data_IF_535040136891
#
_entry.id   IF_535040136891
#
_cell.length_a   1.000
_cell.length_b   1.000
_cell.length_c   1.000
_cell.angle_alpha   90.00
_cell.angle_beta   90.00
_cell.angle_gamma   90.00
#
_symmetry.space_group_name_H-M   'P 1'
#
loop_
_entity.id
_entity.type
_entity.pdbx_description
1 polymer ?
#
# COMPACT_ATOMS: atom_id res chain seq x y z
N UNK A 1 14.66 23.17 -2.98
CA UNK A 1 14.76 24.33 -3.59
C UNK A 1 14.16 24.91 -4.46
N UNK A 2 12.52 24.97 -4.45
CA UNK A 2 11.61 25.26 -5.67
C UNK A 2 11.66 26.70 -5.37
N UNK A 3 12.20 26.85 -6.60
CA UNK A 3 12.42 28.27 -6.51
C UNK A 3 11.84 28.28 -8.22
N UNK A 4 10.70 28.71 -7.85
CA UNK A 4 9.92 28.80 -9.35
C UNK A 4 8.52 29.63 -8.91
N UNK A 5 8.05 30.92 -8.68
CA UNK A 5 6.89 31.07 -8.28
C UNK A 5 5.88 30.76 -8.70
N UNK A 6 4.75 30.96 -7.61
CA UNK A 6 3.60 29.94 -8.05
C UNK A 6 2.73 30.54 -9.26
N UNK A 7 3.63 30.98 -10.15
CA UNK A 7 2.77 31.85 -11.51
C UNK A 7 3.71 31.33 -12.44
N UNK A 8 4.23 30.77 -12.71
CA UNK A 8 5.49 30.32 -13.95
C UNK A 8 4.72 29.75 -14.49
N UNK A 9 4.01 30.41 -15.74
CA UNK A 9 3.58 29.69 -16.93
C UNK A 9 4.07 29.87 -18.50
N UNK A 10 3.55 29.33 -19.37
CA UNK A 10 4.27 29.52 -20.56
C UNK A 10 3.94 31.01 -20.75
N UNK A 11 5.10 31.56 -21.48
CA UNK A 11 4.72 33.21 -22.21
C UNK A 11 3.62 32.94 -23.07
N UNK A 12 2.83 34.03 -22.81
CA UNK A 12 1.83 34.20 -23.97
C UNK A 12 2.06 34.65 -25.63
N UNK A 13 1.08 34.63 -26.59
CA UNK A 13 2.02 34.10 -27.98
C UNK A 13 2.65 35.94 -28.16
N UNK A 14 1.94 37.13 -27.19
CA UNK A 14 2.64 38.32 -27.51
C UNK A 14 3.53 39.46 -26.52
N UNK A 15 3.97 38.09 -25.76
CA UNK A 15 5.07 38.66 -25.00
C UNK A 15 6.47 38.75 -25.51
N UNK A 16 7.05 40.23 -25.55
CA UNK A 16 8.44 40.10 -26.02
C UNK A 16 9.17 38.92 -26.08
N UNK A 17 10.55 39.24 -26.37
CA UNK A 17 11.67 38.51 -26.46
C UNK A 17 11.92 38.11 -25.11
N UNK A 18 12.16 38.95 -24.35
CA UNK A 18 12.68 38.54 -22.91
C UNK A 18 11.88 38.26 -22.12
N UNK A 19 10.92 36.99 -22.34
CA UNK A 19 10.04 36.39 -21.48
C UNK A 19 10.55 34.90 -21.40
N UNK A 20 11.13 34.43 -19.96
CA UNK A 20 11.47 32.77 -19.97
C UNK A 20 10.39 31.94 -19.51
N UNK A 21 9.85 31.50 -19.92
CA UNK A 21 8.78 30.08 -19.32
C UNK A 21 9.04 29.56 -18.58
N UNK A 22 8.30 29.14 -17.01
CA UNK A 22 9.11 28.47 -16.10
C UNK A 22 8.10 27.24 -16.24
N UNK A 23 8.35 26.42 -14.94
CA UNK A 23 7.76 24.80 -15.28
C UNK A 23 5.88 25.39 -15.17
N UNK A 24 5.03 24.46 -15.84
CA UNK A 24 3.92 24.51 -15.50
C UNK A 24 3.22 23.63 -14.82
N UNK A 25 3.31 24.30 -13.37
CA UNK A 25 1.92 23.72 -13.10
C UNK A 25 0.66 24.41 -12.34
N UNK A 26 -0.29 24.00 -12.55
CA UNK A 26 -1.40 24.54 -12.29
C UNK A 26 -1.81 24.50 -10.97
N UNK A 27 -2.96 25.67 -10.49
CA UNK A 27 -2.88 25.75 -9.25
C UNK A 27 -4.19 24.80 -8.67
N UNK A 28 -4.24 24.31 -9.90
CA UNK A 28 -5.55 23.22 -9.45
C UNK A 28 -4.81 21.55 -9.83
N UNK A 29 -3.62 21.52 -9.54
CA UNK A 29 -2.79 20.47 -9.82
C UNK A 29 -2.76 19.61 -8.10
N UNK A 30 -3.13 18.59 -8.01
CA UNK A 30 -3.24 17.92 -6.45
C UNK A 30 -2.00 17.92 -5.80
N UNK A 31 -0.36 18.00 -6.64
CA UNK A 31 0.70 18.34 -6.40
C UNK A 31 0.58 19.69 -5.52
N UNK A 32 0.03 20.71 -5.90
CA UNK A 32 -0.21 22.10 -5.53
C UNK A 32 -0.91 21.54 -4.41
N UNK A 33 -2.16 21.46 -3.97
CA UNK A 33 -2.95 21.16 -2.78
C UNK A 33 -2.58 20.58 -1.94
N UNK A 34 -1.58 19.21 -1.90
CA UNK A 34 -0.91 18.62 -1.17
C UNK A 34 0.38 19.32 -0.21
N UNK A 35 0.89 19.91 -1.32
CA UNK A 35 2.41 20.96 -1.00
C UNK A 35 1.67 21.96 0.15
N UNK A 36 -0.12 22.65 -0.68
CA UNK A 36 -0.06 23.82 0.43
C UNK A 36 -0.77 23.21 1.88
N UNK A 37 -1.31 22.34 1.45
CA UNK A 37 -2.31 21.41 2.34
C UNK A 37 -1.01 21.42 3.97
N UNK A 38 0.38 20.44 3.10
CA UNK A 38 1.19 20.37 4.35
C UNK A 38 2.30 21.50 5.05
N UNK A 39 2.11 22.56 3.84
CA UNK A 39 2.69 23.72 4.50
C UNK A 39 2.15 24.95 5.42
N UNK A 40 0.50 24.65 5.10
CA UNK A 40 -0.36 25.39 6.39
C UNK A 40 -0.44 24.89 7.21
N UNK A 41 -0.22 23.58 7.75
CA UNK A 41 -0.07 22.49 8.57
C UNK A 41 1.07 22.51 9.41
N UNK A 42 2.14 22.73 8.69
CA UNK A 42 3.25 22.71 9.33
C UNK A 42 3.49 24.49 10.37
N UNK A 43 2.92 25.32 9.26
CA UNK A 43 2.78 26.60 9.60
C UNK A 43 1.69 26.76 10.86
N UNK A 44 0.76 26.08 11.44
CA UNK A 44 -0.11 25.74 12.32
C UNK A 44 0.56 25.27 13.35
N UNK A 45 0.76 23.95 13.27
CA UNK A 45 2.02 23.27 14.27
C UNK A 45 3.16 24.38 14.80
N UNK A 46 3.29 25.07 13.82
CA UNK A 46 4.69 26.17 14.52
C UNK A 46 3.82 27.31 15.61
N UNK A 47 3.10 27.89 15.28
CA UNK A 47 2.23 28.88 15.81
C UNK A 47 1.44 28.60 17.42
N UNK A 48 1.24 26.94 17.11
CA UNK A 48 0.45 26.16 18.31
C UNK A 48 1.67 25.65 19.27
N UNK A 49 3.02 26.03 18.94
CA UNK A 49 4.23 25.57 19.67
C UNK A 49 4.54 26.67 20.61
N UNK A 50 4.15 27.83 20.94
CA UNK A 50 4.18 28.70 21.43
C UNK A 50 2.98 30.01 21.40
N UNK A 51 2.64 30.70 22.40
CA UNK A 51 2.04 32.14 22.88
C UNK A 51 2.86 32.78 21.82
N UNK A 52 4.18 33.15 21.70
CA UNK A 52 4.90 33.91 21.03
C UNK A 52 4.68 34.02 19.37
N UNK A 53 4.53 32.66 19.05
CA UNK A 53 4.33 32.49 17.64
C UNK A 53 2.99 33.04 17.24
N UNK A 54 2.60 32.42 17.78
CA UNK A 54 1.00 33.00 17.15
C UNK A 54 0.37 34.55 16.97
N UNK A 55 1.73 35.29 17.39
CA UNK A 55 1.76 37.20 17.58
C UNK A 55 3.00 37.29 16.37
N UNK A 56 4.02 36.53 16.07
CA UNK A 56 5.30 36.64 15.45
C UNK A 56 4.91 37.24 13.99
N UNK A 57 3.86 36.69 13.26
CA UNK A 57 3.93 37.53 12.29
C UNK A 57 2.97 38.78 11.78
N UNK A 58 4.08 39.31 11.31
CA UNK A 58 2.58 40.82 10.84
C UNK A 58 3.13 41.42 9.53
N UNK A 59 2.61 40.35 8.65
CA UNK A 59 2.84 40.34 6.92
C UNK A 59 1.89 41.04 6.31
N UNK A 60 1.63 42.21 5.51
CA UNK A 60 0.69 43.35 5.05
C UNK A 60 0.33 41.77 3.80
N UNK A 61 -1.06 42.28 3.45
CA UNK A 61 -1.04 41.28 2.27
C UNK A 61 -0.30 42.05 1.06
N UNK A 62 -0.48 41.46 -0.02
CA UNK A 62 0.55 41.72 -1.24
C UNK A 62 -0.48 42.54 -2.23
N UNK A 63 -1.30 43.23 -1.73
CA UNK A 63 -2.53 43.91 -2.62
C UNK A 63 -2.45 45.49 -3.19
N UNK A 64 -1.58 45.65 -3.68
CA UNK A 64 -1.57 47.46 -4.51
C UNK A 64 -1.30 47.19 -5.49
N UNK A 65 -1.91 46.13 -6.47
CA UNK A 65 -2.34 46.46 -8.44
C UNK A 65 -3.32 45.77 -8.54
N UNK A 66 -4.41 46.04 -9.09
CA UNK A 66 -5.60 45.50 -9.80
C UNK A 66 -5.94 46.52 -11.41
N UNK A 67 -5.62 45.37 -12.14
CA UNK A 67 -6.09 45.67 -13.81
C UNK A 67 -7.58 45.24 -13.42
N UNK A 68 -8.34 45.51 -14.04
CA UNK A 68 -10.02 45.76 -14.13
C UNK A 68 -10.64 44.64 -15.40
N UNK A 69 -9.21 43.98 -15.69
CA UNK A 69 -9.84 43.15 -17.23
C UNK A 69 -9.82 41.55 -16.76
N UNK A 70 -8.78 41.35 -15.48
CA UNK A 70 -9.09 39.80 -14.88
C UNK A 70 -8.48 40.00 -13.46
N UNK A 71 -9.51 39.94 -12.94
CA UNK A 71 -9.81 40.24 -11.35
C UNK A 71 -8.87 38.57 -10.67
N UNK A 72 -7.78 38.61 -10.99
CA UNK A 72 -7.07 37.53 -9.93
C UNK A 72 -6.58 38.00 -8.60
N UNK A 73 -7.22 37.53 -7.51
CA UNK A 73 -6.78 37.62 -6.12
C UNK A 73 -7.21 37.99 -5.26
N UNK A 74 -9.06 37.75 -4.77
CA UNK A 74 -9.09 37.45 -3.62
C UNK A 74 -10.21 36.34 -3.89
N UNK A 75 -9.70 35.14 -2.85
CA UNK A 75 -10.42 34.15 -2.73
C UNK A 75 -11.43 34.52 -2.20
N UNK A 76 -12.65 34.03 -3.10
CA UNK A 76 -14.18 34.82 -2.92
C UNK A 76 -14.09 34.18 -1.36
N UNK A 77 -15.24 34.65 -0.67
CA UNK A 77 -15.48 34.55 0.60
C UNK A 77 -16.60 33.72 0.46
N UNK A 78 -15.55 31.99 1.16
CA UNK A 78 -16.29 30.82 1.32
C UNK A 78 -16.69 30.50 2.46
N UNK A 79 -17.98 30.21 2.48
CA UNK A 79 -18.83 29.40 3.33
C UNK A 79 -18.80 27.86 3.59
N UNK A 80 -19.07 27.36 4.54
CA UNK A 80 -19.58 25.67 4.75
C UNK A 80 -20.70 25.56 3.79
N UNK A 81 -21.26 26.19 2.92
CA UNK A 81 -22.59 26.25 1.98
C UNK A 81 -21.90 26.36 0.60
N UNK A 82 -20.83 27.13 0.38
CA UNK A 82 -20.22 27.29 -1.01
C UNK A 82 -20.37 26.18 -1.72
N UNK A 83 -20.59 26.18 -3.08
CA UNK A 83 -20.42 24.92 -3.81
C UNK A 83 -19.18 25.15 -4.53
N UNK A 84 -18.25 24.05 -4.57
CA UNK A 84 -17.22 23.82 -5.59
C UNK A 84 -17.63 24.05 -7.03
N UNK A 85 -17.46 24.64 -8.25
CA UNK A 85 -17.24 24.80 -9.31
C UNK A 85 -16.68 23.13 -9.91
N UNK A 86 -17.25 21.98 -10.31
CA UNK A 86 -17.09 20.98 -10.75
C UNK A 86 -16.65 20.64 -12.26
N UNK A 87 -16.92 21.86 -12.88
CA UNK A 87 -16.92 22.16 -14.48
C UNK A 87 -17.97 20.84 -15.40
N UNK A 88 -18.78 20.04 -14.62
CA UNK A 88 -19.67 19.04 -15.09
C UNK A 88 -18.58 17.50 -14.94
N UNK A 89 -17.61 17.73 -15.00
CA UNK A 89 -16.94 16.50 -14.41
C UNK A 89 -17.49 15.53 -13.27
N UNK A 90 -18.46 16.29 -12.38
CA UNK A 90 -19.33 15.48 -11.53
C UNK A 90 -20.38 16.39 -10.70
N UNK A 91 -21.12 15.96 -10.10
CA UNK A 91 -22.59 16.60 -9.06
C UNK A 91 -21.52 17.68 -8.27
N UNK A 92 -21.70 18.56 -8.88
CA UNK A 92 -21.09 19.90 -7.45
C UNK A 92 -21.65 19.68 -6.14
N UNK A 93 -20.43 19.72 -5.15
CA UNK A 93 -20.90 19.45 -3.78
C UNK A 93 -20.05 20.57 -3.04
N UNK A 94 -20.83 20.95 -1.92
CA UNK A 94 -20.77 22.18 -1.33
C UNK A 94 -19.44 21.94 0.06
N UNK A 95 -18.46 22.79 -0.01
CA UNK A 95 -17.35 22.61 1.24
C UNK A 95 -17.63 21.88 2.37
N UNK A 96 -18.89 22.10 2.69
CA UNK A 96 -19.80 20.56 3.60
C UNK A 96 -19.34 19.49 3.36
N UNK A 97 -19.92 19.68 2.36
CA UNK A 97 -19.78 17.81 1.64
C UNK A 97 -18.34 17.21 1.89
N UNK A 98 -17.50 18.23 1.05
CA UNK A 98 -16.45 17.78 1.22
C UNK A 98 -15.62 17.47 2.76
N UNK A 99 -16.18 18.06 3.46
CA UNK A 99 -15.45 18.02 4.55
C UNK A 99 -15.88 17.20 5.96
N UNK A 100 -17.32 16.48 5.59
CA UNK A 100 -18.09 15.10 6.29
C UNK A 100 -17.51 14.13 5.60
N UNK A 101 -16.52 13.55 6.61
CA UNK A 101 -16.11 12.03 6.50
C UNK A 101 -17.38 10.74 7.04
N UNK A 102 -18.05 11.06 7.68
CA UNK A 102 -19.03 10.11 7.72
C UNK A 102 -20.24 9.91 6.79
N UNK A 103 -20.30 10.91 5.59
CA UNK A 103 -21.26 11.11 5.04
C UNK A 103 -20.62 11.34 2.87
N UNK A 104 -19.98 9.72 2.13
CA UNK A 104 -19.79 9.68 1.25
C UNK A 104 -20.53 9.33 0.54
N UNK A 105 -21.76 10.47 -0.55
CA UNK A 105 -22.51 10.09 -1.88
C UNK A 105 -23.88 9.47 -1.51
N UNK A 106 -25.24 10.20 -1.66
CA UNK A 106 -26.23 9.33 -1.47
C UNK A 106 -27.47 10.81 -1.39
N UNK A 107 -27.42 11.50 -2.12
CA UNK A 107 -28.85 12.38 -2.01
C UNK A 107 -29.52 11.95 -3.20
N UNK A 108 -28.75 11.28 -3.94
CA UNK A 108 -29.98 11.16 -5.70
C UNK A 108 -30.62 10.07 -5.63
N UNK A 109 -30.31 8.92 -4.55
CA UNK A 109 -30.64 7.56 -4.41
C UNK A 109 -32.29 7.53 -3.70
N UNK A 110 -32.77 8.68 -3.07
CA UNK A 110 -33.28 8.48 -2.32
C UNK A 110 -34.96 9.17 -2.78
N UNK A 111 -35.24 8.86 -4.23
CA UNK A 111 -36.69 8.90 -4.52
C UNK A 111 -36.88 7.47 -5.00
N UNK A 112 -35.95 6.32 -5.05
CA UNK A 112 -36.76 4.94 -5.69
C UNK A 112 -36.86 4.33 -4.18
N UNK A 113 -36.88 4.98 -2.83
CA UNK A 113 -36.60 3.96 -1.70
C UNK A 113 -38.46 4.21 -0.53
N UNK A 114 -39.12 4.84 -1.33
CA UNK A 114 -40.48 5.32 -0.76
C UNK A 114 -41.68 4.30 -1.00
N UNK A 115 -41.36 3.59 -1.94
CA UNK A 115 -42.05 2.43 -2.57
C UNK A 115 -42.72 0.80 -1.82
N UNK A 116 -41.07 0.55 -0.73
CA UNK A 116 -41.27 -0.67 -0.78
C UNK A 116 -41.10 -0.43 1.16
N UNK A 117 -41.20 1.05 2.07
CA UNK A 117 -41.27 0.74 2.97
C UNK A 117 -42.74 0.64 3.79
N UNK A 118 -43.86 0.64 2.89
CA UNK A 118 -44.88 0.93 3.04
C UNK A 118 -45.52 -0.57 3.36
N UNK A 119 -44.47 -1.48 2.72
CA UNK A 119 -44.85 -3.18 3.05
C UNK A 119 -44.96 -3.49 4.83
N UNK A 120 -44.07 -3.24 5.21
CA UNK A 120 -43.76 -3.42 6.63
C UNK A 120 -44.11 -3.15 7.79
N UNK A 121 -44.47 -2.04 8.45
CA UNK A 121 -45.21 -1.31 9.24
C UNK A 121 -46.87 -2.13 9.46
N UNK A 122 -47.21 -3.11 9.25
CA UNK A 122 -48.03 -3.79 9.64
C UNK A 122 -48.42 -4.65 10.62
N UNK A 123 -47.33 -4.87 11.43
CA UNK A 123 -47.26 -5.81 12.29
C UNK A 123 -47.24 -5.67 13.58
N UNK A 124 -47.77 -4.62 14.31
CA UNK A 124 -47.63 -4.06 15.31
C UNK A 124 -47.60 -4.95 17.19
N UNK A 125 -46.50 -4.65 17.17
CA UNK A 125 -45.24 -5.02 18.43
C UNK A 125 -44.72 -4.54 18.70
N UNK A 126 -45.40 -3.31 19.96
CA UNK A 126 -44.51 -2.43 20.79
C UNK A 126 -44.99 -2.41 22.31
N UNK A 127 -44.51 -2.85 23.21
CA UNK A 127 -44.12 -1.97 24.42
C UNK A 127 -42.85 -2.29 25.40
N UNK A 128 -42.97 -0.90 25.76
CA UNK A 128 -41.22 -0.79 26.40
C UNK A 128 -41.38 -0.76 27.98
N UNK A 129 -40.00 -1.49 29.10
CA UNK A 129 -39.75 -0.99 30.88
C UNK A 129 -39.73 -2.54 30.92
N UNK A 130 -38.32 -2.01 31.63
CA UNK A 130 -37.96 -2.18 33.21
C UNK A 130 -36.87 -2.14 33.29
N UNK A 131 -36.06 -1.32 34.00
CA UNK A 131 -35.01 -1.39 34.79
C UNK A 131 -35.03 -2.22 36.52
N UNK A 132 -34.20 -2.97 36.97
CA UNK A 132 -33.36 -1.85 37.72
C UNK A 132 -32.26 -2.93 38.33
N UNK A 133 -30.97 -2.44 38.76
CA UNK A 133 -30.56 -2.15 40.09
C UNK A 133 -28.95 -2.82 40.18
N UNK A 134 -28.25 -2.85 40.62
CA UNK A 134 -26.71 -3.83 41.29
C UNK A 134 -27.24 -4.23 42.51
N UNK A 135 -26.81 -5.25 42.89
CA UNK A 135 -25.88 -5.12 44.37
C UNK A 135 -24.45 -5.58 44.23
N UNK A 136 -23.77 -5.11 45.12
CA UNK A 136 -22.03 -5.29 45.46
C UNK A 136 -21.26 -6.56 45.92
N UNK A 137 -20.02 -6.01 45.55
CA UNK A 137 -18.87 -6.57 46.62
C UNK A 137 -18.16 -7.95 46.74
N UNK A 138 -17.20 -8.11 45.90
CA UNK A 138 -16.30 -9.06 46.77
C UNK A 138 -14.87 -8.15 46.12
N UNK A 139 -14.09 -7.35 47.07
CA UNK A 139 -13.50 -7.50 47.78
C UNK A 139 -11.35 -7.66 47.62
N UNK A 140 -10.66 -6.67 48.08
CA UNK A 140 -9.66 -5.90 47.45
C UNK A 140 -8.59 -7.82 47.77
N UNK A 141 -6.99 -7.35 47.28
CA UNK A 141 -6.09 -7.70 47.95
C UNK A 141 -4.48 -7.13 46.83
N UNK A 142 -3.70 -6.93 47.65
CA UNK A 142 -2.80 -5.44 48.02
C UNK A 142 -1.40 -6.40 47.28
N UNK A 143 -0.80 -5.96 46.14
CA UNK A 143 0.43 -5.01 46.29
C UNK A 143 1.82 -6.05 47.43
N UNK A 144 2.65 -5.83 46.66
CA UNK A 144 3.90 -5.54 46.81
C UNK A 144 4.92 -5.93 45.68
N UNK A 145 6.55 -5.31 45.63
CA UNK A 145 7.39 -5.25 44.62
C UNK A 145 8.49 -5.38 44.30
N UNK A 146 9.18 -5.33 43.38
CA UNK A 146 10.84 -5.36 43.09
C UNK A 146 11.45 -6.47 42.68
N UNK A 147 11.64 -6.74 41.39
CA UNK A 147 12.80 -7.15 41.00
C UNK A 147 13.63 -6.98 40.03
N UNK A 148 14.34 -5.94 40.13
CA UNK A 148 14.92 -5.26 38.92
C UNK A 148 16.36 -6.21 38.07
N UNK A 149 16.16 -6.55 36.71
CA UNK A 149 16.78 -7.56 35.62
C UNK A 149 18.12 -6.20 35.57
N UNK A 150 19.14 -6.51 35.77
CA UNK A 150 20.68 -5.53 35.52
C UNK A 150 20.65 -5.91 33.80
N UNK A 151 20.54 -4.91 32.77
CA UNK A 151 21.24 -6.12 31.59
C UNK A 151 22.98 -5.29 31.55
N UNK A 152 23.73 -6.28 31.76
CA UNK A 152 25.12 -6.43 31.69
C UNK A 152 25.42 -6.26 29.86
N UNK A 153 25.51 -4.84 29.27
CA UNK A 153 26.17 -4.66 28.01
C UNK A 153 27.23 -4.80 27.81
N UNK A 154 27.67 -6.18 27.44
CA UNK A 154 29.19 -6.17 27.12
C UNK A 154 29.47 -5.53 25.51
N UNK A 155 30.10 -5.13 25.56
CA UNK A 155 30.57 -4.35 24.59
C UNK A 155 31.66 -4.92 23.51
N UNK A 156 31.22 -5.71 22.58
CA UNK A 156 32.21 -6.86 21.43
C UNK A 156 32.76 -5.61 20.64
N UNK A 157 34.16 -5.31 20.68
CA UNK A 157 34.95 -4.09 19.71
C UNK A 157 35.63 -4.81 18.77
N UNK A 158 35.30 -4.98 17.29
CA UNK A 158 35.46 -5.76 15.97
C UNK A 158 36.97 -4.25 16.12
N UNK A 159 38.20 -4.90 15.70
CA UNK A 159 39.48 -4.23 15.31
C UNK A 159 39.34 -3.91 13.53
N UNK A 160 39.69 -2.25 13.69
CA UNK A 160 39.24 -1.52 12.25
C UNK A 160 40.47 -2.23 11.48
N UNK A 161 39.84 -2.71 10.43
CA UNK A 161 40.52 -2.84 8.88
C UNK A 161 40.52 -2.12 7.62
N UNK A 162 41.31 -0.82 7.51
CA UNK A 162 41.30 0.02 6.32
C UNK A 162 40.48 0.51 5.19
N UNK A 163 40.39 1.18 4.37
CA UNK A 163 39.78 2.40 4.41
C UNK A 163 39.38 1.23 2.39
N UNK A 164 37.67 1.89 2.24
CA UNK A 164 37.26 2.09 0.37
C UNK A 164 37.84 2.61 -0.11
N UNK A 165 37.55 2.83 -1.12
CA UNK A 165 38.85 3.95 -2.52
C UNK A 165 37.51 4.90 -2.33
N UNK A 166 36.24 5.28 -1.83
CA UNK A 166 35.42 6.66 -2.11
C UNK A 166 35.36 7.09 -0.38
N UNK A 167 35.88 7.71 -0.03
CA UNK A 167 35.90 8.81 1.10
C UNK A 167 34.58 9.11 1.83
N UNK A 168 33.59 8.74 1.90
CA UNK A 168 32.24 9.64 1.53
C UNK A 168 32.29 8.57 3.53
N UNK A 169 32.06 9.47 4.35
CA UNK A 169 31.67 9.22 6.08
C UNK A 169 30.85 8.55 6.12
N UNK A 170 30.45 7.31 6.47
CA UNK A 170 29.33 6.38 7.20
C UNK A 170 28.02 7.45 7.68
N UNK A 171 27.58 7.89 7.44
CA UNK A 171 26.73 8.97 8.26
C UNK A 171 25.66 7.65 9.19
N UNK A 172 26.00 7.58 10.08
CA UNK A 172 25.42 7.22 11.20
C UNK A 172 24.27 7.99 11.81
N UNK A 173 22.86 7.87 11.31
CA UNK A 173 21.83 8.21 11.97
C UNK A 173 21.97 7.97 13.53
N UNK A 174 21.41 9.60 13.92
CA UNK A 174 20.99 9.82 15.77
C UNK A 174 20.82 8.36 16.18
N UNK A 175 20.74 7.92 17.18
CA UNK A 175 19.99 6.88 17.99
C UNK A 175 18.23 7.61 18.24
N UNK A 176 18.03 8.69 18.12
CA UNK A 176 17.00 9.19 18.47
C UNK A 176 16.03 9.45 17.13
N UNK A 177 17.10 9.80 16.09
CA UNK A 177 16.21 9.65 14.63
C UNK A 177 15.36 8.71 14.40
N UNK A 178 15.64 6.93 15.14
CA UNK A 178 15.51 5.70 14.28
C UNK A 178 14.33 5.50 15.37
N UNK A 179 14.42 5.86 16.76
CA UNK A 179 12.81 5.95 17.43
C UNK A 179 11.92 6.47 17.30
N UNK A 180 11.82 7.75 16.64
CA UNK A 180 11.12 9.03 15.78
C UNK A 180 10.48 8.22 14.37
N UNK A 181 11.07 7.60 13.94
CA UNK A 181 10.80 7.30 12.83
C UNK A 181 9.52 5.83 12.71
N UNK A 182 9.88 5.15 13.95
CA UNK A 182 9.24 4.18 14.08
C UNK A 182 7.93 3.98 14.96
N UNK A 183 8.01 5.03 16.24
CA UNK A 183 6.98 5.34 16.98
C UNK A 183 5.46 5.65 16.21
N UNK A 184 5.33 6.39 14.85
CA UNK A 184 4.35 6.36 14.59
C UNK A 184 3.51 5.17 14.15
N UNK A 185 4.36 4.13 13.94
CA UNK A 185 3.64 2.80 13.34
C UNK A 185 2.96 1.76 14.86
N UNK A 186 3.92 2.12 15.46
CA UNK A 186 3.35 1.28 16.83
C UNK A 186 2.03 2.08 17.25
N UNK A 187 2.06 3.18 17.10
CA UNK A 187 0.88 4.26 17.47
C UNK A 187 -0.97 4.16 16.40
N UNK A 188 -0.33 4.00 15.14
CA UNK A 188 -0.65 3.55 13.94
C UNK A 188 -1.53 2.09 14.06
N UNK A 189 -0.85 1.00 14.51
CA UNK A 189 -1.63 -0.55 14.97
C UNK A 189 -2.45 -0.41 16.07
N UNK A 190 -2.04 0.90 17.42
CA UNK A 190 -2.68 0.96 18.32
C UNK A 190 -4.21 1.08 18.37
N UNK A 191 -3.99 2.22 16.90
CA UNK A 191 -5.29 2.40 16.66
C UNK A 191 -6.18 2.27 15.88
N UNK A 192 -5.60 1.05 14.73
CA UNK A 192 -6.04 -0.18 14.12
C UNK A 192 -6.83 -1.66 14.90
N UNK A 193 -6.09 -1.67 15.91
CA UNK A 193 -6.56 -2.64 16.62
C UNK A 193 -7.53 -2.39 17.34
N UNK A 194 -7.86 -0.76 17.98
CA UNK A 194 -8.99 -0.47 18.86
C UNK A 194 -10.44 -0.10 17.46
N UNK A 195 -10.08 0.29 16.49
CA UNK A 195 -10.87 0.13 15.44
C UNK A 195 -11.51 -1.42 15.22
N UNK A 196 -10.53 -2.20 15.08
CA UNK A 196 -11.03 -3.36 14.74
C UNK A 196 -12.11 -4.11 16.05
N UNK A 197 -11.66 -3.73 17.02
CA UNK A 197 -12.29 -4.33 18.70
C UNK A 197 -13.75 -3.48 18.54
N UNK A 198 -13.78 -2.75 18.20
CA UNK A 198 -15.32 -2.03 18.25
C UNK A 198 -16.44 -2.50 16.80
N UNK A 199 -15.65 -2.71 15.95
CA UNK A 199 -16.01 -3.32 14.50
C UNK A 199 -16.18 -4.55 14.46
N UNK A 200 -15.45 -5.43 15.37
CA UNK A 200 -15.62 -6.95 15.69
C UNK A 200 -15.05 -7.67 17.06
N UNK A 201 -15.89 -7.59 18.11
CA UNK A 201 -15.49 -7.93 19.25
C UNK A 201 -14.66 -8.63 19.66
N UNK A 202 -15.06 -10.14 19.15
CA UNK A 202 -14.23 -11.47 19.27
C UNK A 202 -13.28 -11.55 18.35
N UNK A 203 -12.68 -10.78 17.60
CA UNK A 203 -11.80 -10.95 16.43
C UNK A 203 -10.06 -11.28 17.22
N UNK A 204 -9.69 -10.48 17.74
CA UNK A 204 -9.09 -11.02 18.62
C UNK A 204 -8.49 -12.21 19.27
N UNK A 205 -9.73 -12.22 20.05
CA UNK A 205 -10.04 -13.69 20.64
C UNK A 205 -9.67 -14.89 19.42
N UNK A 206 -10.61 -14.86 19.25
CA UNK A 206 -10.97 -15.80 18.07
C UNK A 206 -9.52 -16.33 17.32
N UNK A 207 -9.37 -14.86 16.67
CA UNK A 207 -8.03 -15.58 16.09
C UNK A 207 -6.69 -15.72 17.18
N UNK A 208 -6.10 -15.70 18.33
CA UNK A 208 -5.40 -15.72 19.13
C UNK A 208 -5.85 -17.56 19.45
N UNK A 209 -6.89 -18.15 19.02
CA UNK A 209 -7.30 -19.81 19.06
C UNK A 209 -6.12 -20.33 17.81
N UNK A 210 -6.54 -19.65 16.68
CA UNK A 210 -5.51 -20.20 15.65
C UNK A 210 -6.00 -19.79 14.31
N UNK A 211 -5.50 -20.54 13.18
CA UNK A 211 -6.02 -20.32 12.04
C UNK A 211 -5.70 -21.25 11.28
N UNK A 212 -6.74 -21.18 9.71
CA UNK A 212 -7.18 -21.83 8.80
C UNK A 212 -7.24 -21.13 7.49
N UNK A 213 -6.48 -20.80 6.94
CA UNK A 213 -6.23 -20.13 5.67
C UNK A 213 -6.94 -20.97 4.71
N UNK A 214 -7.84 -20.63 3.63
CA UNK A 214 -8.00 -21.63 2.57
C UNK A 214 -7.47 -21.51 1.02
N UNK A 215 -6.27 -20.31 1.43
CA UNK A 215 -5.47 -19.70 0.49
C UNK A 215 -3.88 -19.46 0.83
N UNK A 216 -3.03 -19.52 0.23
CA UNK A 216 -1.73 -19.50 0.15
C UNK A 216 -1.51 -18.44 -0.57
N UNK A 217 -0.92 -17.31 -1.02
CA UNK A 217 -0.61 -16.25 -1.52
C UNK A 217 1.00 -16.46 -1.62
N UNK A 218 1.68 -16.50 -2.78
CA UNK A 218 3.28 -16.26 -3.18
C UNK A 218 3.36 -14.87 -4.04
N UNK A 219 3.76 -13.80 -3.45
CA UNK A 219 4.25 -12.80 -4.03
C UNK A 219 4.92 -11.94 -3.91
N UNK A 220 5.18 -10.89 -4.32
CA UNK A 220 6.42 -9.92 -4.51
C UNK A 220 6.64 -9.19 -3.32
N UNK A 221 7.60 -8.95 -3.37
CA UNK A 221 8.06 -8.44 -1.80
C UNK A 221 7.99 -6.69 -1.56
N UNK A 222 7.48 -6.11 -2.99
CA UNK A 222 6.74 -5.26 -3.36
C UNK A 222 6.13 -4.07 -2.22
N UNK A 223 6.07 -3.24 -1.65
CA UNK A 223 5.32 -2.48 -0.60
C UNK A 223 4.37 -2.50 -1.07
N UNK A 224 3.46 -1.75 -2.46
CA UNK A 224 2.45 -1.87 -2.84
C UNK A 224 1.69 -2.65 -3.03
N UNK A 225 1.70 -3.84 -2.50
CA UNK A 225 1.50 -5.01 -2.83
C UNK A 225 1.54 -5.81 -1.53
N UNK A 226 0.70 -5.41 -0.48
CA UNK A 226 0.68 -6.00 0.70
C UNK A 226 -1.12 -7.35 0.25
N UNK A 227 -0.67 -8.16 0.19
CA UNK A 227 -2.42 -9.27 -0.40
C UNK A 227 -3.39 -9.30 0.76
N UNK A 228 -3.62 -9.04 2.06
CA UNK A 228 -4.59 -8.92 2.61
C UNK A 228 -5.11 -8.03 2.36
N UNK A 229 -4.48 -6.38 2.02
CA UNK A 229 -5.53 -5.43 1.67
C UNK A 229 -5.70 -5.34 0.17
N UNK A 230 -4.70 -5.58 -0.49
CA UNK A 230 -5.00 -5.48 -1.91
C UNK A 230 -6.59 -6.38 -2.23
N UNK A 231 -6.35 -7.42 -1.42
CA UNK A 231 -7.42 -8.15 -1.30
C UNK A 231 -9.02 -8.01 -0.81
N UNK A 232 -8.95 -7.03 0.30
CA UNK A 232 -9.91 -7.12 1.37
C UNK A 232 -10.03 -7.77 2.14
N UNK A 233 -8.85 -9.13 2.70
CA UNK A 233 -9.29 -9.95 3.18
C UNK A 233 -9.32 -9.26 4.75
N UNK A 234 -9.34 -10.29 5.89
CA UNK A 234 -9.16 -10.01 7.37
C UNK A 234 -7.48 -10.70 7.67
N UNK A 235 -6.67 -10.04 8.53
CA UNK A 235 -6.00 -10.59 9.06
C UNK A 235 -5.88 -12.65 9.17
N UNK A 236 -5.20 -13.35 9.04
CA UNK A 236 -5.42 -14.90 9.26
C UNK A 236 -6.41 -15.42 8.04
N UNK A 237 -6.68 -15.02 7.22
CA UNK A 237 -7.56 -14.95 6.30
C UNK A 237 -6.91 -15.96 4.82
N UNK A 238 -5.59 -15.30 4.60
CA UNK A 238 -4.41 -15.98 3.80
C UNK A 238 -3.52 -16.10 4.40
N UNK A 239 -2.65 -17.25 4.06
CA UNK A 239 -1.35 -17.61 4.63
C UNK A 239 -0.43 -17.18 3.35
N UNK A 240 0.89 -16.62 3.72
CA UNK A 240 1.88 -15.61 2.97
C UNK A 240 2.84 -15.73 2.85
N UNK A 241 3.69 -15.92 1.36
CA UNK A 241 5.16 -16.03 1.20
C UNK A 241 5.45 -15.21 0.41
N UNK A 242 6.25 -14.20 0.63
CA UNK A 242 6.55 -13.00 -0.23
C UNK A 242 8.50 -12.86 -0.34
N UNK A 243 8.65 -12.65 -1.38
CA UNK A 243 10.27 -12.69 -1.92
C UNK A 243 10.25 -11.42 -3.52
N UNK A 244 11.67 -11.47 -3.70
CA UNK A 244 11.56 -10.39 -5.11
C UNK A 244 11.24 -11.03 -6.10
N UNK A 245 10.43 -10.46 -6.97
CA UNK A 245 9.82 -10.93 -8.31
C UNK A 245 8.61 -12.06 -8.25
N UNK A 246 8.16 -12.51 -6.90
CA UNK A 246 7.00 -13.26 -6.67
C UNK A 246 8.07 -14.72 -7.07
N UNK A 247 8.98 -15.22 -7.06
CA UNK A 247 9.94 -16.51 -7.91
C UNK A 247 8.86 -17.77 -6.73
N UNK A 248 9.49 -18.77 -7.23
CA UNK A 248 9.53 -19.95 -6.66
C UNK A 248 10.26 -20.75 -7.55
N UNK A 249 12.05 -21.15 -6.30
CA UNK A 249 12.86 -21.82 -7.13
C UNK A 249 12.62 -23.18 -6.43
N UNK A 250 12.50 -24.18 -7.23
CA UNK A 250 12.29 -25.83 -6.92
C UNK A 250 13.14 -26.38 -5.34
N UNK A 251 14.18 -25.81 -5.27
CA UNK A 251 15.35 -25.41 -4.63
C UNK A 251 15.66 -24.22 -3.24
N UNK A 252 14.56 -23.83 -3.11
CA UNK A 252 14.51 -22.79 -2.03
C UNK A 252 13.60 -23.36 -1.15
N UNK A 253 14.43 -24.05 0.03
CA UNK A 253 13.98 -24.35 1.32
C UNK A 253 13.15 -23.15 1.90
N UNK A 254 12.95 -21.62 2.25
CA UNK A 254 12.13 -20.99 2.25
C UNK A 254 10.81 -21.22 1.57
N UNK A 255 10.72 -21.20 0.39
CA UNK A 255 9.58 -21.22 -0.19
C UNK A 255 8.79 -22.38 -0.13
N UNK A 256 9.47 -23.77 -0.10
CA UNK A 256 8.80 -25.40 -0.08
C UNK A 256 8.35 -25.21 1.35
N UNK A 257 9.31 -24.72 2.55
CA UNK A 257 9.02 -24.94 3.96
C UNK A 257 7.56 -24.17 4.13
N UNK A 258 7.28 -23.21 3.61
CA UNK A 258 5.92 -22.11 3.17
C UNK A 258 4.78 -22.87 2.56
N UNK A 259 5.26 -23.37 1.46
CA UNK A 259 4.20 -24.68 1.02
C UNK A 259 4.33 -25.67 1.33
N UNK A 260 4.79 -26.32 1.85
CA UNK A 260 4.97 -27.59 3.09
C UNK A 260 3.82 -27.18 3.98
N UNK A 261 4.06 -26.36 4.66
CA UNK A 261 3.36 -26.18 5.66
C UNK A 261 1.69 -25.83 5.41
N UNK A 262 1.38 -24.67 4.70
CA UNK A 262 0.39 -24.95 3.68
C UNK A 262 -0.44 -26.26 3.86
N UNK A 263 0.15 -26.52 2.60
CA UNK A 263 -0.55 -27.87 1.97
C UNK A 263 -1.16 -29.30 3.19
N UNK A 264 0.19 -29.47 3.77
CA UNK A 264 0.23 -30.65 4.75
C UNK A 264 -0.21 -29.98 5.81
N UNK A 265 -0.20 -28.60 6.62
CA UNK A 265 -0.58 -28.78 8.10
C UNK A 265 -1.57 -27.47 7.89
N UNK A 266 -1.82 -27.03 7.31
CA UNK A 266 -2.84 -25.97 7.53
C UNK A 266 -4.00 -26.24 6.52
N UNK A 267 -3.94 -27.05 5.66
CA UNK A 267 -4.93 -27.71 4.85
C UNK A 267 -5.69 -26.58 3.85
N UNK A 268 -4.57 -25.87 3.54
CA UNK A 268 -4.73 -24.65 1.87
C UNK A 268 -5.58 -25.45 0.88
N UNK A 269 -6.59 -25.03 0.21
CA UNK A 269 -6.72 -25.76 -1.07
C UNK A 269 -6.62 -24.71 -2.32
N UNK A 270 -6.01 -23.64 -1.86
CA UNK A 270 -5.77 -22.56 -3.29
C UNK A 270 -4.74 -22.03 -3.09
N UNK A 271 -3.95 -21.92 -4.00
CA UNK A 271 -2.40 -21.43 -4.33
C UNK A 271 -2.18 -20.28 -4.95
N UNK A 272 -1.97 -19.24 -4.33
CA UNK A 272 -2.04 -17.87 -6.13
C UNK A 272 -0.48 -17.50 -5.78
N UNK A 273 -0.07 -17.76 -7.12
CA UNK A 273 0.70 -16.83 -7.50
C UNK A 273 0.60 -15.67 -8.09
N UNK A 274 1.34 -14.67 -7.46
CA UNK A 274 1.04 -13.22 -7.80
C UNK A 274 1.55 -12.56 -8.30
N UNK A 275 1.58 -12.42 -9.46
CA UNK A 275 2.70 -11.32 -10.29
C UNK A 275 1.89 -10.11 -9.72
N UNK A 276 2.59 -8.83 -10.05
CA UNK A 276 2.30 -7.40 -10.74
C UNK A 276 2.59 -6.55 -11.20
N UNK A 277 2.35 -5.37 -12.07
CA UNK A 277 2.60 -4.62 -13.19
C UNK A 277 3.79 -3.87 -12.48
N UNK A 278 4.40 -3.21 -13.12
CA UNK A 278 5.66 -2.50 -12.55
C UNK A 278 6.51 -2.96 -11.44
N UNK A 279 6.44 -4.18 -11.95
CA UNK A 279 7.70 -5.04 -10.67
C UNK A 279 9.51 -4.58 -11.13
N UNK A 280 9.91 -4.14 -10.18
CA UNK A 280 11.24 -3.79 -10.32
C UNK A 280 12.02 -4.68 -10.51
N UNK A 281 11.68 -5.89 -10.03
CA UNK A 281 12.66 -7.24 -10.13
C UNK A 281 12.53 -7.84 -11.72
N UNK A 282 11.50 -7.49 -12.30
CA UNK A 282 11.38 -7.98 -13.92
C UNK A 282 11.43 -7.14 -14.49
N UNK A 283 11.07 -5.70 -13.97
CA UNK A 283 11.98 -5.01 -15.17
C UNK A 283 13.64 -4.61 -15.10
N UNK A 284 14.49 -5.20 -13.80
CA UNK A 284 15.73 -5.45 -13.57
C UNK A 284 16.23 -6.29 -15.13
N UNK A 285 15.56 -7.56 -14.78
CA UNK A 285 15.78 -8.77 -15.54
C UNK A 285 15.68 -8.31 -16.69
N UNK A 286 14.33 -8.02 -17.64
CA UNK A 286 14.04 -7.24 -18.39
C UNK A 286 15.18 -6.49 -19.22
N UNK A 287 15.79 -5.24 -18.45
CA UNK A 287 16.87 -4.84 -18.85
C UNK A 287 18.44 -5.69 -19.35
N UNK A 288 18.17 -6.38 -17.72
CA UNK A 288 20.19 -7.34 -18.32
C UNK A 288 19.91 -8.12 -19.19
N UNK A 289 18.42 -8.92 -19.67
CA UNK A 289 18.25 -9.86 -20.83
C UNK A 289 19.26 -9.07 -22.14
N UNK A 290 18.67 -7.87 -22.32
CA UNK A 290 19.24 -7.00 -23.75
C UNK A 290 20.85 -7.04 -23.38
N UNK A 291 20.99 -7.31 -22.85
CA UNK A 291 23.01 -7.36 -22.48
C UNK A 291 23.99 -8.39 -22.38
N UNK A 292 22.98 -9.77 -22.48
CA UNK A 292 23.50 -11.27 -21.93
C UNK A 292 24.75 -11.06 -22.91
N UNK A 293 25.83 -10.82 -22.63
CA UNK A 293 27.10 -10.79 -23.68
C UNK A 293 28.11 -11.75 -22.98
N UNK A 294 27.87 -13.75 -23.11
CA UNK A 294 28.35 -14.18 -22.24
C UNK A 294 28.28 -14.74 -20.99
N UNK A 295 28.57 -16.05 -20.63
CA UNK A 295 28.28 -16.88 -19.06
C UNK A 295 28.88 -16.33 -18.61
N UNK A 296 29.03 -15.22 -17.87
CA UNK A 296 29.32 -14.90 -16.11
C UNK A 296 28.62 -15.52 -15.46
N UNK A 297 28.80 -16.17 -14.32
CA UNK A 297 28.30 -16.66 -13.32
C UNK A 297 27.71 -15.51 -12.54
N UNK A 298 26.57 -15.41 -12.13
CA UNK A 298 25.83 -14.53 -10.96
C UNK A 298 26.87 -14.12 -9.74
N UNK A 299 27.31 -12.53 -9.78
CA UNK A 299 27.92 -12.29 -8.45
C UNK A 299 27.21 -12.88 -7.18
N UNK A 300 26.28 -11.12 -7.23
CA UNK A 300 25.50 -11.24 -5.98
C UNK A 300 24.38 -11.98 -5.85
N UNK A 301 23.80 -12.46 -4.68
CA UNK A 301 22.65 -13.15 -3.74
C UNK A 301 21.67 -12.52 -5.09
N UNK A 302 21.11 -11.60 -5.30
CA UNK A 302 20.11 -11.08 -6.24
C UNK A 302 20.24 -11.33 -7.51
N UNK A 303 21.29 -11.45 -7.86
CA UNK A 303 21.75 -12.05 -9.62
C UNK A 303 21.59 -12.95 -9.65
N UNK A 304 22.08 -14.19 -8.78
CA UNK A 304 21.72 -15.25 -8.50
C UNK A 304 20.11 -15.59 -8.59
N UNK A 305 19.35 -15.06 -7.45
CA UNK A 305 18.08 -15.12 -7.37
C UNK A 305 17.18 -14.41 -8.42
N UNK A 306 17.93 -13.71 -9.23
CA UNK A 306 16.72 -13.40 -10.55
C UNK A 306 17.09 -14.05 -11.84
N UNK A 307 18.65 -14.73 -11.61
CA UNK A 307 18.94 -15.18 -12.91
C UNK A 307 17.80 -16.15 -13.74
N UNK A 308 16.66 -17.11 -12.98
CA UNK A 308 15.99 -17.60 -13.41
C UNK A 308 14.78 -16.94 -14.54
N UNK A 309 14.67 -15.54 -14.03
CA UNK A 309 13.93 -14.57 -14.70
C UNK A 309 14.51 -13.62 -15.37
N UNK A 310 15.91 -13.36 -15.34
CA UNK A 310 16.32 -13.21 -16.77
C UNK A 310 16.92 -14.01 -17.90
N UNK A 311 16.61 -15.44 -17.76
CA UNK A 311 17.03 -15.71 -18.67
C UNK A 311 15.57 -16.28 -19.67
N UNK A 312 14.70 -16.40 -18.85
CA UNK A 312 12.76 -16.48 -18.98
C UNK A 312 12.90 -15.09 -20.03
N UNK A 313 13.51 -13.66 -19.17
CA UNK A 313 13.15 -12.59 -20.34
C UNK A 313 13.61 -12.27 -21.94
N UNK A 314 15.09 -13.31 -21.62
CA UNK A 314 16.34 -13.49 -22.91
C UNK A 314 15.57 -14.31 -23.65
N UNK A 315 14.67 -15.49 -23.49
CA UNK A 315 13.98 -16.46 -24.51
C UNK A 315 13.22 -15.55 -24.86
N UNK A 316 12.25 -14.75 -24.09
CA UNK A 316 10.74 -13.50 -24.85
C UNK A 316 11.35 -12.92 -25.75
N UNK A 317 13.10 -12.57 -25.74
CA UNK A 317 12.84 -11.52 -26.38
C UNK A 317 13.59 -11.91 -27.80
N UNK A 318 14.14 -13.30 -27.63
CA UNK A 318 14.41 -14.37 -29.10
C UNK A 318 13.59 -14.61 -29.34
N UNK A 319 11.84 -14.20 -29.60
CA UNK A 319 10.97 -14.95 -30.49
C UNK A 319 10.03 -13.25 -30.73
N UNK A 320 10.55 -12.31 -30.46
CA UNK A 320 9.86 -11.38 -31.33
C UNK A 320 10.79 -10.95 -32.01
N UNK A 321 10.42 -10.57 -33.40
CA UNK A 321 11.08 -9.92 -34.47
C UNK A 321 10.77 -8.26 -34.34
N UNK A 322 9.93 -7.49 -34.12
CA UNK A 322 9.70 -6.34 -34.56
C UNK A 322 9.14 -4.89 -33.88
N UNK A 323 8.79 -5.73 -32.26
CA UNK A 323 8.15 -4.57 -31.27
C UNK A 323 8.91 -4.06 -30.46
N UNK A 324 9.04 -2.42 -29.74
CA UNK A 324 10.02 -1.52 -29.40
C UNK A 324 9.26 -1.46 -27.70
N UNK A 325 8.20 -1.44 -27.74
CA UNK A 325 7.75 -1.25 -26.73
C UNK A 325 7.61 -2.04 -25.20
N UNK A 326 8.68 -1.26 -24.71
CA UNK A 326 8.66 -1.49 -23.31
C UNK A 326 8.27 -2.24 -22.37
N UNK A 327 7.13 -1.50 -22.18
CA UNK A 327 6.03 -1.31 -21.35
C UNK A 327 4.93 -2.84 -21.65
N UNK A 328 4.82 -2.79 -22.72
CA UNK A 328 4.36 -4.09 -23.39
C UNK A 328 5.46 -5.41 -23.06
N UNK A 329 6.64 -4.92 -23.36
CA UNK A 329 7.37 -6.43 -23.06
C UNK A 329 7.63 -6.37 -21.83
N UNK A 330 7.76 -5.61 -20.34
CA UNK A 330 7.56 -5.76 -18.96
C UNK A 330 6.44 -6.97 -18.87
N UNK A 331 4.85 -6.39 -19.39
CA UNK A 331 3.70 -7.03 -19.01
C UNK A 331 4.26 -8.26 -19.23
N UNK A 332 4.46 -8.63 -20.18
CA UNK A 332 4.30 -9.94 -21.08
C UNK A 332 5.37 -10.35 -20.19
N UNK A 333 6.73 -9.86 -19.97
CA UNK A 333 7.53 -10.82 -18.98
C UNK A 333 7.16 -11.03 -17.13
N UNK A 334 6.02 -10.39 -16.84
CA UNK A 334 5.45 -10.50 -15.59
C UNK A 334 4.15 -11.60 -15.56
N UNK A 335 4.05 -11.72 -16.78
CA UNK A 335 2.51 -12.77 -17.64
C UNK A 335 3.35 -14.15 -16.92
N UNK A 336 4.43 -13.87 -18.34
CA UNK A 336 5.25 -15.18 -18.26
C UNK A 336 5.99 -15.70 -16.86
N UNK A 337 6.31 -15.03 -16.19
CA UNK A 337 7.05 -15.26 -14.90
C UNK A 337 6.14 -15.83 -14.03
N UNK A 338 4.88 -15.65 -13.90
CA UNK A 338 3.31 -16.29 -12.91
C UNK A 338 3.31 -17.33 -13.62
N UNK A 339 3.24 -18.07 -14.60
CA UNK A 339 2.99 -19.13 -15.40
C UNK A 339 4.04 -20.03 -15.26
N UNK A 340 5.25 -19.93 -15.10
CA UNK A 340 6.66 -20.61 -15.23
C UNK A 340 6.56 -20.69 -13.72
N UNK A 341 6.50 -19.90 -12.47
CA UNK A 341 5.77 -20.26 -11.11
C UNK A 341 4.64 -21.39 -10.56
N UNK A 342 3.44 -20.63 -11.72
CA UNK A 342 2.63 -22.13 -11.39
C UNK A 342 3.03 -23.45 -11.51
N UNK A 343 4.02 -23.72 -12.75
CA UNK A 343 4.80 -24.52 -12.99
C UNK A 343 5.17 -25.40 -12.34
N UNK A 344 6.11 -24.37 -11.44
CA UNK A 344 7.58 -24.84 -11.07
C UNK A 344 6.83 -25.33 -8.93
N UNK A 345 5.66 -24.76 -8.97
CA UNK A 345 4.94 -24.70 -7.48
C UNK A 345 4.27 -26.49 -7.85
N UNK A 346 3.82 -26.41 -9.07
CA UNK A 346 3.36 -28.09 -9.64
C UNK A 346 4.10 -29.05 -9.45
N UNK A 347 5.41 -28.64 -10.08
CA UNK A 347 6.10 -29.62 -10.04
C UNK A 347 6.56 -30.19 -8.92
N UNK A 348 6.38 -29.67 -7.44
CA UNK A 348 6.75 -29.98 -6.46
C UNK A 348 6.29 -31.50 -5.81
N UNK A 349 7.09 -31.98 -5.18
CA UNK A 349 6.44 -33.30 -4.47
C UNK A 349 5.68 -32.79 -3.55
N UNK A 350 5.51 -31.48 -2.90
CA UNK A 350 4.45 -31.38 -2.35
C UNK A 350 2.84 -31.33 -2.46
N UNK A 351 2.93 -31.03 -3.85
CA UNK A 351 1.86 -30.54 -4.23
C UNK A 351 1.35 -31.88 -5.33
N UNK A 352 2.60 -32.72 -6.02
CA UNK A 352 2.19 -33.88 -6.03
C UNK A 352 1.53 -35.11 -5.04
N UNK A 353 2.01 -35.16 -4.21
CA UNK A 353 1.60 -35.83 -2.96
C UNK A 353 0.16 -35.72 -2.48
N UNK A 354 0.06 -34.22 -2.38
CA UNK A 354 -1.33 -33.75 -2.22
C UNK A 354 -2.38 -34.04 -3.12
N UNK A 355 -1.95 -34.03 -4.43
CA UNK A 355 -3.17 -34.82 -5.63
C UNK A 355 -3.72 -36.63 -5.75
N UNK A 356 -1.83 -36.91 -5.39
CA UNK A 356 -1.83 -38.54 -5.25
C UNK A 356 -2.69 -39.26 -3.90
N UNK A 357 -2.67 -37.98 -2.89
CA UNK A 357 -3.97 -38.38 -1.64
C UNK A 357 -4.96 -38.22 -2.32
N UNK A 358 -5.34 -37.42 -2.52
CA UNK A 358 -6.48 -36.64 -3.69
C UNK A 358 -7.15 -35.44 -2.70
N UNK A 359 -6.00 -34.96 -2.21
CA UNK A 359 -6.22 -33.80 -1.90
C UNK A 359 -6.78 -32.72 -3.03
N UNK A 360 -7.62 -31.76 -2.66
CA UNK A 360 -7.99 -30.50 -3.21
C UNK A 360 -7.50 -29.45 -3.66
N UNK A 361 -5.93 -29.51 -3.98
CA UNK A 361 -5.35 -28.74 -3.99
C UNK A 361 -4.87 -27.62 -5.69
N UNK A 362 -5.23 -26.41 -5.68
CA UNK A 362 -5.22 -25.66 -7.09
C UNK A 362 -4.39 -24.93 -7.15
N UNK A 363 -3.62 -24.38 -7.93
CA UNK A 363 -2.50 -23.56 -8.20
C UNK A 363 -3.09 -22.49 -9.20
N UNK A 364 -2.95 -21.10 -9.08
CA UNK A 364 -3.41 -20.07 -9.98
C UNK A 364 -2.42 -19.59 -10.13
N UNK A 365 -2.39 -18.51 -11.38
CA UNK A 365 -1.22 -17.69 -11.74
C UNK A 365 -2.47 -15.85 -11.71
N UNK A 366 -2.09 -14.94 -11.18
CA UNK A 366 -2.60 -14.19 -11.11
C UNK A 366 -1.90 -13.03 -11.17
N UNK A 367 -2.46 -11.52 -11.74
CA UNK A 367 -1.16 -10.47 -11.77
C UNK A 367 -2.03 -9.09 -11.19
N UNK A 368 -1.57 -8.61 -10.46
CA UNK A 368 -2.05 -7.12 -9.31
C UNK A 368 -1.69 -6.23 -10.56
N UNK A 369 -2.59 -5.07 -10.71
CA UNK A 369 -2.86 -4.29 -11.96
C UNK A 369 -2.13 -2.74 -11.00
N UNK A 370 -1.09 -2.11 -10.80
CA UNK A 370 -0.81 -1.27 -9.60
C UNK A 370 -1.68 0.16 -10.06
N UNK A 371 -1.45 0.12 -11.07
CA UNK A 371 -1.99 1.29 -11.76
C UNK A 371 -3.58 1.38 -11.68
N UNK A 372 -4.60 0.34 -11.14
CA UNK A 372 -5.70 0.51 -11.28
C UNK A 372 -6.34 -0.08 -10.01
N UNK A 373 -5.66 -0.48 -9.46
CA UNK A 373 -5.74 -1.63 -8.00
C UNK A 373 -6.60 -3.08 -8.04
N UNK A 374 -6.79 -3.62 -9.17
CA UNK A 374 -7.46 -4.75 -9.54
C UNK A 374 -6.65 -5.71 -9.77
N UNK A 375 -7.04 -7.07 -9.67
CA UNK A 375 -6.51 -8.34 -10.44
C UNK A 375 -6.91 -8.60 -11.52
N UNK A 376 -5.92 -9.07 -12.59
CA UNK A 376 -6.23 -9.75 -13.56
C UNK A 376 -5.72 -11.22 -13.65
N UNK A 377 -7.01 -12.09 -13.56
CA UNK A 377 -6.73 -13.63 -13.70
C UNK A 377 -5.93 -14.16 -14.99
N UNK A 378 -4.98 -14.56 -15.46
CA UNK A 378 -4.43 -14.92 -16.04
C UNK A 378 -5.04 -16.17 -16.58
N UNK A 379 -5.83 -16.76 -15.95
CA UNK A 379 -6.98 -18.01 -16.93
C UNK A 379 -5.71 -19.26 -16.56
N UNK A 380 -4.93 -18.99 -15.71
CA UNK A 380 -3.68 -20.32 -15.60
C UNK A 380 -4.35 -20.77 -14.56
N UNK A 381 -4.86 -22.36 -14.10
CA UNK A 381 -5.59 -22.90 -12.68
C UNK A 381 -4.82 -24.43 -13.22
N UNK A 382 -4.26 -24.60 -12.59
CA UNK A 382 -3.80 -26.39 -12.45
C UNK A 382 -4.69 -26.82 -11.38
N UNK A 383 -5.08 -28.01 -11.78
CA UNK A 383 -5.99 -29.21 -11.27
C UNK A 383 -5.47 -29.98 -10.46
N UNK A 384 -6.07 -30.87 -9.41
CA UNK A 384 -5.11 -31.82 -9.06
C UNK A 384 -6.27 -33.15 -10.74
N UNK A 385 -5.54 -33.79 -11.09
CA UNK A 385 -5.77 -34.90 -12.22
C UNK A 385 -7.06 -35.55 -11.69
N UNK A 386 -8.11 -35.71 -13.10
CA UNK A 386 -9.13 -36.52 -12.66
C UNK A 386 -8.75 -38.18 -12.66
N UNK A 387 -8.98 -38.53 -11.40
CA UNK A 387 -8.60 -40.05 -11.23
C UNK A 387 -9.72 -40.99 -11.64
#
# INVERSE_FOLDING_TARGET
MIMGGDLAGTCPTAAGSSCIGGSTWTSNDPIFFLHHANIDRIWYLWQMKSPANAKAFKGGSVSTYTDPQYPNGYPPWLSTTTVIPTDGMFPSKTIQNMLNTVGGAGSEQKQNRSSEESRYKNQGLFSPAATPRHPSAFRDSALNPRSSIQSTSSSVSFPNTSPHPFGIPFYNPPEEMSEVALAPLIAGNAKWAAEVRDKYPTFFADAAKGQSPKVLWIGCADSRVPESTVLGCKPGEIFVHRNIANQFHPEDDSALAVLTYAVENLGVEHIVIAGHTQCGGAAACHAAAQNLNGATSPATPLARWLNPLTQLAASLASEKTDSHDTSAELSTLVEANVRKQVDNVVDTDVVQRAWASGKQVYVHGWVYMIETGTIKDLKVTMTPPAY
#
